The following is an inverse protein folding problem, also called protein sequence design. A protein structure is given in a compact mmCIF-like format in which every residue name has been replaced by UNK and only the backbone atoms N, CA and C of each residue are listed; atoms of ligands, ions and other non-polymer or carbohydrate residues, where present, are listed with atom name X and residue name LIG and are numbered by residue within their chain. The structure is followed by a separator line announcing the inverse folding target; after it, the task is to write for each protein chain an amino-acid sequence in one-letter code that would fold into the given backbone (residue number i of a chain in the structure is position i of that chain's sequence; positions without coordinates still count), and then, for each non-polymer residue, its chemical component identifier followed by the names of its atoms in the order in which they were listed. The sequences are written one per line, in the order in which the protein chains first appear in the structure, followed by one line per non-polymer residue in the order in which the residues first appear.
data_IF_596789798907
#
_entry.id   IF_596789798907
#
_cell.length_a   1.000
_cell.length_b   1.000
_cell.length_c   1.000
_cell.angle_alpha   90.00
_cell.angle_beta   90.00
_cell.angle_gamma   90.00
#
_symmetry.space_group_name_H-M   'P 1'
#
loop_
_entity.id
_entity.type
_entity.pdbx_description
1 polymer ?
#
# COMPACT_ATOMS: atom_id res chain seq x y z
N UNK A 1 -33.01 7.09 -18.70
CA UNK A 1 -33.13 6.16 -17.66
C UNK A 1 -32.14 5.61 -17.71
N UNK A 2 -31.24 5.58 -17.18
CA UNK A 2 -29.96 4.03 -17.21
C UNK A 2 -30.47 3.24 -16.23
N UNK A 3 -29.91 1.85 -16.85
CA UNK A 3 -30.69 0.69 -16.08
C UNK A 3 -29.43 0.46 -14.85
N UNK A 4 -30.41 0.00 -13.41
CA UNK A 4 -29.33 -0.02 -12.41
C UNK A 4 -29.74 -1.75 -12.52
N UNK A 5 -28.68 -2.16 -13.14
CA UNK A 5 -28.37 -3.47 -12.87
C UNK A 5 -27.96 -3.76 -11.11
N UNK A 6 -28.80 -4.39 -10.71
CA UNK A 6 -29.10 -4.99 -9.51
C UNK A 6 -27.66 -6.59 -9.69
N UNK A 7 -26.63 -5.56 -8.91
CA UNK A 7 -25.42 -6.99 -9.14
C UNK A 7 -25.66 -8.05 -7.82
N UNK A 8 -25.87 -8.90 -8.76
CA UNK A 8 -25.80 -10.39 -7.52
C UNK A 8 -24.01 -10.12 -6.73
N UNK A 9 -24.26 -9.87 -5.39
CA UNK A 9 -22.91 -10.20 -5.15
C UNK A 9 -21.81 -11.33 -5.93
N UNK A 10 -20.66 -10.93 -6.63
CA UNK A 10 -19.82 -12.19 -7.12
C UNK A 10 -19.26 -12.59 -6.04
N UNK A 11 -19.65 -13.87 -5.39
CA UNK A 11 -18.76 -14.75 -4.37
C UNK A 11 -17.78 -15.15 -4.75
N UNK A 12 -16.48 -14.14 -4.42
CA UNK A 12 -15.09 -14.35 -4.73
C UNK A 12 -14.52 -15.53 -3.66
N UNK A 13 -14.32 -16.67 -4.40
CA UNK A 13 -13.78 -17.76 -4.24
C UNK A 13 -12.86 -17.75 -2.94
N UNK A 14 -12.05 -16.91 -3.19
CA UNK A 14 -10.72 -16.51 -2.07
C UNK A 14 -10.94 -15.82 -0.91
N UNK A 15 -11.50 -15.28 -0.78
CA UNK A 15 -12.63 -14.61 0.08
C UNK A 15 -12.72 -15.54 1.57
N UNK A 16 -13.32 -17.10 1.16
CA UNK A 16 -12.69 -18.16 2.15
C UNK A 16 -11.78 -18.38 2.53
N UNK A 17 -10.89 -18.31 1.74
CA UNK A 17 -9.83 -19.23 1.99
C UNK A 17 -8.64 -18.35 2.63
N UNK A 18 -8.77 -17.23 2.43
CA UNK A 18 -8.18 -15.87 3.16
C UNK A 18 -9.12 -15.36 4.36
N UNK A 19 -8.91 -16.51 5.48
CA UNK A 19 -9.78 -15.74 6.59
C UNK A 19 -8.50 -15.60 7.48
N UNK A 20 -8.48 -15.00 8.73
CA UNK A 20 -7.08 -14.63 9.77
C UNK A 20 -6.94 -15.96 10.46
N UNK A 21 -5.23 -16.19 10.36
CA UNK A 21 -5.09 -17.70 10.76
C UNK A 21 -5.24 -18.51 9.62
N UNK A 22 -5.67 -18.54 8.38
CA UNK A 22 -6.53 -19.71 7.62
C UNK A 22 -5.24 -20.53 7.22
N UNK A 23 -3.55 -20.04 7.05
CA UNK A 23 -2.70 -21.14 6.72
C UNK A 23 -1.73 -21.58 8.17
N UNK A 24 -1.17 -22.55 8.06
CA UNK A 24 -0.24 -23.10 8.53
C UNK A 24 0.87 -22.37 8.61
N UNK A 25 2.35 -22.99 9.39
CA UNK A 25 3.97 -22.10 8.87
C UNK A 25 4.55 -22.30 8.07
N UNK A 26 3.59 -23.09 6.83
CA UNK A 26 4.21 -23.72 5.79
C UNK A 26 3.80 -22.09 4.76
N UNK A 27 4.76 -21.99 3.72
CA UNK A 27 4.61 -20.86 2.82
C UNK A 27 4.26 -21.35 1.84
N UNK A 28 4.15 -22.84 1.11
CA UNK A 28 3.52 -23.22 -0.15
C UNK A 28 2.17 -23.57 -0.45
N UNK A 29 1.53 -23.66 0.10
CA UNK A 29 -0.06 -23.43 0.04
C UNK A 29 -0.95 -22.01 -0.06
N UNK A 30 -0.39 -20.76 1.14
CA UNK A 30 -0.70 -19.58 1.15
C UNK A 30 -0.11 -18.85 -0.49
N UNK A 31 1.13 -19.28 -0.94
CA UNK A 31 1.75 -18.81 -2.32
C UNK A 31 1.11 -19.31 -3.56
N UNK A 32 0.06 -20.92 -3.48
CA UNK A 32 -0.55 -21.43 -4.23
C UNK A 32 -2.05 -20.71 -4.55
N UNK A 33 -2.65 -20.49 -3.44
CA UNK A 33 -3.78 -19.79 -3.10
C UNK A 33 -3.86 -18.42 -3.66
N UNK A 34 -2.68 -17.47 -3.42
CA UNK A 34 -3.05 -16.30 -3.57
C UNK A 34 -2.66 -16.23 -5.15
N UNK A 35 -2.05 -17.37 -6.01
CA UNK A 35 -1.84 -17.50 -7.02
C UNK A 35 -3.15 -17.72 -8.04
N UNK A 36 -4.17 -18.14 -7.41
CA UNK A 36 -5.63 -18.49 -7.58
C UNK A 36 -6.09 -17.53 -7.46
N UNK A 37 -6.49 -16.37 -6.40
CA UNK A 37 -7.03 -15.76 -6.22
C UNK A 37 -6.69 -14.50 -7.25
N UNK A 38 -5.61 -14.38 -7.56
CA UNK A 38 -5.03 -13.38 -9.09
C UNK A 38 -5.95 -13.63 -10.10
N UNK A 39 -5.73 -15.14 -10.20
CA UNK A 39 -5.90 -15.65 -11.33
C UNK A 39 -7.56 -15.50 -11.63
N UNK A 40 -8.76 -15.35 -10.39
CA UNK A 40 -9.67 -15.06 -10.42
C UNK A 40 -10.34 -13.58 -10.93
N UNK A 41 -9.44 -12.78 -9.61
CA UNK A 41 -9.45 -11.18 -10.26
C UNK A 41 -9.47 -11.18 -11.85
N UNK A 42 -8.04 -11.69 -12.18
CA UNK A 42 -8.08 -11.17 -13.93
C UNK A 42 -8.96 -11.75 -14.99
N UNK A 43 -9.68 -13.09 -14.39
CA UNK A 43 -10.92 -13.15 -15.05
C UNK A 43 -12.11 -12.48 -15.06
N UNK A 44 -12.65 -11.76 -13.97
CA UNK A 44 -13.13 -11.02 -13.59
C UNK A 44 -13.39 -9.24 -14.58
N UNK A 45 -11.98 -9.69 -14.43
CA UNK A 45 -11.89 -7.93 -14.77
C UNK A 45 -11.48 -7.75 -16.49
N UNK A 46 -11.77 -9.31 -17.33
CA UNK A 46 -12.41 -8.96 -18.45
C UNK A 46 -13.79 -8.78 -19.20
N UNK A 47 -14.21 -8.80 -18.40
CA UNK A 47 -15.82 -8.46 -18.12
C UNK A 47 -16.54 -7.57 -17.23
N UNK A 48 -16.04 -7.35 -16.08
CA UNK A 48 -16.31 -6.39 -15.10
C UNK A 48 -14.97 -5.93 -14.14
N UNK A 49 -14.55 -4.92 -14.92
CA UNK A 49 -13.30 -4.06 -14.23
C UNK A 49 -13.59 -3.30 -12.59
N UNK A 50 -14.80 -3.22 -12.54
CA UNK A 50 -15.17 -2.55 -11.50
C UNK A 50 -15.23 -3.09 -10.72
N UNK A 51 -15.81 -4.44 -10.64
CA UNK A 51 -15.83 -5.50 -9.59
C UNK A 51 -14.17 -6.15 -9.63
N UNK A 52 -13.64 -6.01 -10.39
CA UNK A 52 -12.44 -7.20 -10.36
C UNK A 52 -11.34 -5.97 -9.22
N UNK A 53 -11.76 -4.62 -9.27
CA UNK A 53 -11.06 -3.66 -8.51
C UNK A 53 -11.55 -3.61 -7.14
N UNK A 54 -12.69 -3.89 -7.25
CA UNK A 54 -13.13 -3.98 -5.62
C UNK A 54 -13.44 -5.35 -4.20
N UNK A 55 -12.80 -6.21 -5.78
CA UNK A 55 -11.86 -7.80 -5.33
C UNK A 55 -10.70 -7.92 -5.16
N UNK A 56 -9.94 -7.06 -6.00
CA UNK A 56 -8.39 -6.95 -5.69
C UNK A 56 -8.67 -6.29 -4.29
N UNK A 57 -8.58 -5.01 -3.93
CA UNK A 57 -9.04 -4.36 -2.63
C UNK A 57 -8.96 -5.54 -1.54
N UNK A 58 -10.23 -6.38 -1.64
CA UNK A 58 -10.64 -7.28 -0.93
C UNK A 58 -9.43 -8.29 -0.49
N UNK A 59 -8.93 -8.54 -1.62
CA UNK A 59 -7.77 -9.57 -1.17
C UNK A 59 -6.41 -9.12 -0.79
N UNK A 60 -6.31 -7.76 -0.71
CA UNK A 60 -5.33 -6.71 -0.02
C UNK A 60 -5.15 -7.34 1.01
N UNK A 61 -6.54 -6.30 1.60
CA UNK A 61 -7.12 -6.12 3.37
C UNK A 61 -6.64 -8.03 3.53
N UNK A 62 -7.20 -8.94 3.15
CA UNK A 62 -7.04 -10.10 3.73
C UNK A 62 -5.69 -11.00 3.67
N UNK A 63 -4.44 -9.91 3.23
CA UNK A 63 -3.36 -11.06 3.11
C UNK A 63 -2.28 -10.99 4.50
N UNK A 64 -2.52 -9.71 5.22
CA UNK A 64 -1.83 -9.51 6.30
C UNK A 64 -2.65 -10.93 7.41
N UNK A 65 -3.46 -10.40 7.55
CA UNK A 65 -4.19 -11.04 8.88
C UNK A 65 -4.44 -12.81 8.51
N UNK A 66 -4.60 -13.26 7.24
CA UNK A 66 -4.20 -14.77 6.70
C UNK A 66 -2.79 -15.12 6.79
N UNK A 67 -1.73 -14.86 6.91
CA UNK A 67 -0.79 -14.67 6.50
C UNK A 67 0.22 -14.89 7.97
N UNK A 68 -0.45 -14.42 8.98
CA UNK A 68 -0.13 -13.91 10.48
C UNK A 68 0.90 -15.25 11.26
N UNK A 69 0.27 -16.31 10.74
CA UNK A 69 1.45 -17.53 11.27
C UNK A 69 2.05 -17.96 10.14
N UNK A 70 2.35 -17.64 8.82
CA UNK A 70 2.94 -18.10 7.83
C UNK A 70 4.56 -18.03 8.19
N UNK A 71 5.73 -18.74 7.87
CA UNK A 71 6.84 -18.23 8.36
C UNK A 71 7.24 -17.67 7.16
N UNK A 72 7.69 -16.32 6.90
CA UNK A 72 8.32 -15.68 6.26
C UNK A 72 9.60 -15.78 6.07
N UNK A 73 10.81 -16.28 6.88
CA UNK A 73 12.06 -16.64 6.95
C UNK A 73 13.10 -16.44 5.89
N UNK A 74 12.03 -17.06 5.12
CA UNK A 74 12.63 -17.39 3.30
C UNK A 74 12.86 -16.37 3.18
N UNK A 75 11.77 -15.04 2.50
CA UNK A 75 11.88 -14.63 2.09
C UNK A 75 10.05 -14.65 0.31
N UNK A 76 10.33 -15.96 0.95
CA UNK A 76 9.05 -16.64 -0.20
C UNK A 76 7.61 -15.86 -0.41
N UNK A 77 7.43 -15.98 0.94
CA UNK A 77 5.56 -15.81 0.82
C UNK A 77 6.05 -13.83 0.83
N UNK A 78 6.77 -13.23 1.43
CA UNK A 78 7.14 -11.55 0.99
C UNK A 78 7.39 -11.33 -0.49
N UNK A 79 7.99 -12.12 -0.77
CA UNK A 79 7.90 -12.02 -2.74
C UNK A 79 6.88 -12.21 -3.27
N UNK A 80 6.09 -13.14 -3.16
CA UNK A 80 4.89 -13.56 -3.78
C UNK A 80 3.62 -12.43 -3.33
N UNK A 81 3.84 -11.46 -1.98
CA UNK A 81 2.44 -10.41 -2.07
C UNK A 81 3.29 -9.37 -2.77
N UNK A 82 4.39 -9.48 -2.66
CA UNK A 82 4.95 -8.00 -3.72
C UNK A 82 4.36 -8.17 -5.19
N UNK A 83 5.24 -9.18 -6.03
CA UNK A 83 4.48 -9.39 -6.88
C UNK A 83 2.95 -9.66 -7.05
N UNK A 84 1.94 -9.88 -6.59
CA UNK A 84 0.66 -9.66 -6.10
C UNK A 84 0.67 -8.31 -6.26
N UNK A 85 0.85 -7.41 -4.97
CA UNK A 85 0.58 -5.98 -5.27
C UNK A 85 0.86 -5.24 -6.58
N UNK A 86 2.15 -5.39 -6.88
CA UNK A 86 2.60 -4.99 -8.28
C UNK A 86 1.59 -5.58 -9.45
N UNK A 87 0.74 -6.81 -9.72
CA UNK A 87 -0.17 -7.28 -10.43
C UNK A 87 -1.61 -6.98 -10.34
N UNK A 88 -1.79 -6.10 -8.72
CA UNK A 88 -3.39 -5.54 -8.13
C UNK A 88 -3.72 -4.37 -8.48
N UNK A 89 -2.46 -3.45 -7.87
CA UNK A 89 -2.42 -1.81 -8.17
C UNK A 89 -2.58 -1.58 -9.68
N UNK A 90 -2.22 -1.53 -10.44
CA UNK A 90 -2.60 -1.52 -12.05
C UNK A 90 -4.25 -1.97 -12.53
N UNK A 91 -4.71 -3.06 -11.17
CA UNK A 91 -5.95 -3.50 -11.72
C UNK A 91 -6.89 -2.54 -10.84
N UNK A 92 -6.48 -1.99 -10.01
CA UNK A 92 -7.27 -1.00 -9.12
C UNK A 92 -7.34 0.24 -9.99
N UNK A 93 -5.92 0.83 -9.89
CA UNK A 93 -5.92 2.57 -10.59
C UNK A 93 -6.32 2.58 -12.00
N UNK A 94 -6.55 1.59 -12.87
CA UNK A 94 -7.00 1.57 -14.61
C UNK A 94 -8.24 1.61 -14.52
N UNK A 95 -9.12 1.39 -13.65
CA UNK A 95 -10.84 1.77 -13.78
C UNK A 95 -11.17 2.91 -13.18
N UNK A 96 -11.23 3.94 -14.10
CA UNK A 96 -12.31 5.40 -13.92
C UNK A 96 -13.63 5.24 -12.98
N UNK A 97 -13.75 5.21 -11.54
CA UNK A 97 -14.82 4.88 -11.01
C UNK A 97 -15.25 6.89 -10.49
N UNK A 98 -16.45 6.83 -10.02
CA UNK A 98 -16.51 8.22 -8.56
C UNK A 98 -15.81 8.15 -7.81
N UNK A 99 -14.76 9.71 -7.57
CA UNK A 99 -14.20 10.05 -6.59
C UNK A 99 -14.51 9.06 -5.00
N UNK A 100 -16.07 9.23 -4.11
CA UNK A 100 -16.36 8.50 -3.49
C UNK A 100 -15.94 7.19 -3.31
N UNK A 101 -15.96 6.22 -4.61
CA UNK A 101 -16.37 4.97 -4.39
C UNK A 101 -14.47 4.83 -4.66
N UNK A 102 -13.32 5.64 -5.15
CA UNK A 102 -12.30 5.88 -4.80
C UNK A 102 -11.49 5.67 -3.51
N UNK A 103 -12.09 6.77 -3.01
CA UNK A 103 -11.47 7.08 -1.64
C UNK A 103 -12.42 5.84 -0.07
N UNK A 104 -12.96 5.18 -0.84
CA UNK A 104 -13.63 4.25 0.03
C UNK A 104 -12.65 2.87 -0.21
N UNK A 105 -12.02 2.92 -1.20
CA UNK A 105 -10.87 1.48 -1.52
C UNK A 105 -9.88 2.17 -1.01
N UNK A 106 -9.33 3.33 -0.79
CA UNK A 106 -7.78 3.85 -0.27
C UNK A 106 -8.59 3.81 1.28
N UNK A 107 -9.27 4.10 1.99
CA UNK A 107 -9.83 4.01 3.38
C UNK A 107 -9.54 2.57 3.75
N UNK A 108 -10.27 1.32 3.02
CA UNK A 108 -9.80 0.02 2.95
C UNK A 108 -8.59 0.03 3.33
N UNK A 109 -7.83 0.23 2.43
CA UNK A 109 -6.35 -0.51 1.81
C UNK A 109 -5.62 0.19 3.04
N UNK A 110 -5.72 1.48 3.62
CA UNK A 110 -5.40 2.19 4.57
C UNK A 110 -5.32 1.58 6.08
N UNK A 111 -6.43 1.41 6.04
CA UNK A 111 -7.04 0.34 7.46
C UNK A 111 -6.28 -1.08 7.22
N UNK A 112 -5.99 -1.64 6.16
CA UNK A 112 -5.25 -2.80 6.08
C UNK A 112 -3.78 -2.68 6.56
N UNK A 113 -3.06 -1.18 5.87
CA UNK A 113 -1.71 -1.47 6.19
C UNK A 113 -1.39 -1.21 7.57
N UNK A 114 -2.36 -0.23 8.46
CA UNK A 114 -2.66 0.26 9.52
C UNK A 114 -2.41 -1.30 10.32
N UNK A 115 -3.17 -2.42 10.17
CA UNK A 115 -3.56 -3.55 10.53
C UNK A 115 -2.30 -4.92 9.85
N UNK A 116 -1.02 -4.28 9.76
CA UNK A 116 -0.41 -5.17 8.82
C UNK A 116 1.12 -5.23 9.91
N UNK A 117 0.54 -6.38 11.06
CA UNK A 117 1.79 -6.51 12.35
C UNK A 117 2.87 -6.81 11.78
N UNK A 118 2.75 -7.96 10.81
CA UNK A 118 4.12 -8.59 10.02
C UNK A 118 4.13 -8.02 8.54
N UNK A 119 5.03 -7.28 8.33
CA UNK A 119 5.06 -6.36 6.88
C UNK A 119 4.68 -6.83 5.75
N UNK A 120 3.89 -7.65 5.26
CA UNK A 120 3.37 -8.33 4.39
C UNK A 120 2.97 -7.26 2.98
N UNK A 121 2.37 -6.25 3.77
CA UNK A 121 1.73 -5.18 2.35
C UNK A 121 2.27 -4.29 2.63
N UNK A 122 3.53 -3.84 3.22
CA UNK A 122 4.05 -1.86 3.32
C UNK A 122 4.26 -1.67 2.29
N UNK A 123 5.04 -2.45 0.80
CA UNK A 123 4.87 -2.44 -0.36
C UNK A 123 3.70 -1.97 -1.06
N UNK A 124 2.69 -1.96 -0.70
CA UNK A 124 1.15 -1.12 -0.76
C UNK A 124 1.17 0.72 -0.84
N UNK A 125 2.09 1.15 0.37
CA UNK A 125 2.34 2.55 0.37
C UNK A 125 3.08 3.04 -0.11
N UNK A 126 4.46 2.46 -0.95
CA UNK A 126 4.93 2.84 -2.02
C UNK A 126 4.37 3.25 -3.17
N UNK A 127 2.84 2.49 -3.61
CA UNK A 127 1.96 2.62 -4.87
C UNK A 127 0.79 3.50 -4.36
N UNK A 128 0.79 3.85 -3.42
CA UNK A 128 0.14 4.97 -3.02
C UNK A 128 -0.42 6.03 -3.83
N UNK A 129 0.20 6.88 -4.40
CA UNK A 129 -0.18 7.91 -5.20
C UNK A 129 -0.09 7.39 -6.47
N UNK A 130 -0.35 6.10 -7.09
CA UNK A 130 -0.58 5.34 -8.54
C UNK A 130 -2.24 5.22 -8.04
N UNK A 131 -2.41 4.31 -6.59
CA UNK A 131 -3.78 3.94 -6.56
C UNK A 131 -4.67 5.43 -6.49
N UNK A 132 -4.09 6.92 -6.06
CA UNK A 132 -5.06 7.70 -5.67
C UNK A 132 -5.77 8.47 -7.63
N UNK A 133 -4.93 7.96 -8.41
CA UNK A 133 -5.55 8.20 -10.16
C UNK A 133 -5.94 9.59 -10.39
N UNK A 134 -5.69 10.46 -9.58
CA UNK A 134 -6.28 11.96 -9.81
C UNK A 134 -4.83 13.13 -8.72
N UNK A 135 -5.06 13.94 -8.79
CA UNK A 135 -4.23 14.89 -7.81
C UNK A 135 -5.05 15.46 -6.57
N UNK A 136 -6.45 15.43 -6.96
CA UNK A 136 -7.52 16.03 -5.88
C UNK A 136 -7.60 14.84 -4.79
N UNK A 137 -7.35 13.46 -4.94
CA UNK A 137 -7.73 12.45 -4.57
C UNK A 137 -6.43 12.36 -3.36
N UNK A 138 -5.15 12.45 -4.52
CA UNK A 138 -4.20 12.73 -3.97
C UNK A 138 -3.45 13.77 -2.83
N UNK A 139 -3.92 15.23 -2.99
CA UNK A 139 -3.89 15.81 -2.11
C UNK A 139 -4.72 15.72 -1.24
N UNK A 140 -6.33 15.38 -1.00
CA UNK A 140 -6.99 14.56 0.45
C UNK A 140 -6.29 14.13 1.49
N UNK A 141 -5.90 13.28 0.69
CA UNK A 141 -4.37 11.90 1.50
C UNK A 141 -3.54 12.32 1.85
N UNK A 142 -2.62 13.02 1.15
CA UNK A 142 -1.85 14.00 1.94
C UNK A 142 -1.82 14.59 2.97
N UNK A 143 -3.38 15.72 2.87
CA UNK A 143 -3.62 16.16 3.53
C UNK A 143 -3.99 15.97 5.17
N UNK A 144 -4.21 14.52 4.60
CA UNK A 144 -4.96 13.45 6.27
C UNK A 144 -3.16 12.79 6.75
N UNK A 145 -2.54 12.19 5.70
CA UNK A 145 -1.42 11.43 6.58
C UNK A 145 -0.27 12.67 6.97
N UNK A 146 0.18 13.45 6.43
CA UNK A 146 1.10 14.88 7.07
C UNK A 146 1.11 14.68 7.95
N UNK A 147 -0.03 15.48 8.93
CA UNK A 147 0.04 15.92 10.26
C UNK A 147 0.73 14.60 11.29
N UNK A 148 0.37 13.30 10.95
CA UNK A 148 0.64 11.92 12.10
C UNK A 148 1.65 11.67 11.45
N UNK A 149 2.47 11.52 10.36
CA UNK A 149 3.95 11.39 9.45
C UNK A 149 4.75 12.44 10.09
N UNK A 150 4.22 13.45 9.88
CA UNK A 150 4.95 14.82 10.52
C UNK A 150 5.44 14.59 11.94
N UNK A 151 5.18 14.59 12.97
CA UNK A 151 4.80 14.25 14.33
C UNK A 151 5.46 13.09 14.67
N UNK A 152 5.35 11.73 13.94
CA UNK A 152 6.32 10.60 14.18
C UNK A 152 7.92 10.25 13.67
N UNK A 153 7.95 11.61 12.51
CA UNK A 153 9.28 11.97 12.05
C UNK A 153 9.96 12.92 12.89
N UNK A 154 9.52 13.69 13.42
CA UNK A 154 10.21 15.16 14.51
C UNK A 154 10.85 14.96 15.33
N UNK A 155 11.71 15.77 16.08
CA UNK A 155 12.49 15.57 17.41
C UNK A 155 11.26 14.99 18.38
N UNK A 156 10.56 15.29 18.43
CA UNK A 156 10.02 14.39 19.74
C UNK A 156 8.96 13.12 19.18
N UNK A 157 9.33 13.01 17.94
CA UNK A 157 8.74 11.41 17.51
C UNK A 157 9.52 10.23 18.51
N UNK A 158 8.84 9.35 19.24
CA UNK A 158 9.18 8.30 20.05
C UNK A 158 9.98 7.56 18.90
N UNK A 159 10.35 7.22 18.20
CA UNK A 159 10.79 6.42 17.07
C UNK A 159 9.66 5.28 16.53
N UNK A 160 8.54 5.59 16.71
CA UNK A 160 7.18 5.04 16.94
C UNK A 160 6.99 4.57 14.87
N UNK A 161 7.15 3.58 14.70
CA UNK A 161 6.57 3.14 13.34
C UNK A 161 5.00 3.79 13.15
N UNK A 162 4.82 4.20 12.13
CA UNK A 162 3.66 4.80 11.50
C UNK A 162 3.31 3.95 10.00
N UNK A 163 2.82 2.94 9.68
CA UNK A 163 2.68 2.37 8.47
C UNK A 163 1.98 3.45 7.12
N UNK A 164 1.52 4.61 7.52
CA UNK A 164 1.22 5.43 6.88
C UNK A 164 2.47 6.41 5.83
N UNK A 165 3.47 6.64 7.03
CA UNK A 165 4.57 7.08 6.60
C UNK A 165 5.32 6.90 5.13
N UNK A 166 5.25 5.33 4.92
CA UNK A 166 5.85 4.92 3.03
C UNK A 166 4.65 5.56 2.25
N UNK A 167 3.09 5.38 2.35
CA UNK A 167 2.50 5.73 1.40
C UNK A 167 2.12 7.40 1.49
N UNK A 168 2.79 8.85 2.46
CA UNK A 168 2.92 10.07 2.52
C UNK A 168 4.74 9.81 1.43
N UNK A 169 5.90 9.33 2.06
CA UNK A 169 6.64 10.09 1.90
C UNK A 169 7.60 9.44 0.93
N UNK A 170 6.90 7.79 0.30
CA UNK A 170 7.87 7.63 -0.89
C UNK A 170 6.85 7.40 -2.17
N UNK A 171 8.28 7.92 -3.07
CA UNK A 171 7.91 8.13 -4.64
C UNK A 171 8.35 6.86 -5.10
N UNK A 172 6.93 6.01 -5.79
CA UNK A 172 6.91 5.05 -6.75
C UNK A 172 5.78 6.12 -7.64
N UNK A 173 6.12 6.31 -8.93
CA UNK A 173 5.26 6.88 -9.88
C UNK A 173 5.85 8.18 -10.59
N UNK A 174 5.28 7.80 -11.98
CA UNK A 174 5.64 8.73 -12.87
C UNK A 174 4.37 9.94 -12.94
N UNK A 175 3.66 9.40 -12.55
CA UNK A 175 1.74 9.93 -12.75
C UNK A 175 1.41 11.28 -11.83
N UNK A 176 1.00 12.33 -12.47
CA UNK A 176 0.93 13.33 -11.60
C UNK A 176 0.25 13.64 -10.16
N UNK A 177 -0.69 12.21 -10.05
CA UNK A 177 -0.96 11.75 -8.35
C UNK A 177 0.44 11.81 -7.48
N UNK A 178 1.27 10.87 -8.41
CA UNK A 178 2.08 10.31 -6.98
C UNK A 178 3.54 11.50 -7.09
N UNK A 179 3.61 12.65 -8.36
CA UNK A 179 4.16 13.67 -7.72
C UNK A 179 3.54 14.38 -6.92
N UNK A 180 2.35 14.85 -6.74
CA UNK A 180 1.50 15.76 -6.23
C UNK A 180 2.09 14.97 -4.23
N UNK A 181 0.99 13.88 -4.66
CA UNK A 181 1.24 13.71 -3.08
C UNK A 181 2.56 13.47 -2.18
N UNK A 182 3.82 12.73 -2.98
CA UNK A 182 5.67 13.40 -2.75
C UNK A 182 5.73 14.77 -2.81
N UNK A 183 5.77 16.06 -3.59
CA UNK A 183 5.94 17.33 -3.12
C UNK A 183 5.16 17.69 -1.77
N UNK A 184 4.05 17.61 -1.90
CA UNK A 184 3.22 17.89 -0.72
C UNK A 184 3.80 17.72 0.81
N UNK A 185 4.06 15.92 0.86
CA UNK A 185 4.59 15.65 1.91
C UNK A 185 6.25 15.41 2.26
N UNK A 186 6.55 15.50 1.00
CA UNK A 186 8.27 16.54 1.47
C UNK A 186 8.56 17.13 1.67
N UNK A 187 7.64 18.55 1.33
CA UNK A 187 7.53 19.65 1.70
C UNK A 187 7.67 20.18 3.33
N UNK A 188 6.36 19.45 3.76
CA UNK A 188 6.70 19.61 4.80
C UNK A 188 7.43 19.08 6.18
N UNK A 189 7.96 17.77 5.67
CA UNK A 189 9.10 16.75 6.31
C UNK A 189 10.25 17.99 6.38
N UNK A 190 10.42 18.37 5.78
CA UNK A 190 11.96 19.36 5.27
C UNK A 190 11.96 20.58 6.41
N UNK A 191 10.38 21.01 6.77
CA UNK A 191 10.33 21.74 7.90
C UNK A 191 9.87 21.40 9.21
N UNK A 192 10.17 19.60 9.43
CA UNK A 192 9.82 19.42 10.40
C UNK A 192 10.59 18.35 10.95
N UNK A 193 11.79 18.43 9.91
CA UNK A 193 13.06 17.29 10.22
C UNK A 193 14.10 18.50 11.17
N UNK A 194 14.60 18.78 11.94
CA UNK A 194 15.64 19.83 12.11
C UNK A 194 16.86 19.28 11.22
N UNK A 195 17.47 20.13 10.77
CA UNK A 195 19.03 19.98 10.22
C UNK A 195 19.47 19.65 11.36
N UNK A 196 20.03 18.30 11.63
CA UNK A 196 21.09 18.52 12.87
C UNK A 196 22.47 18.80 12.02
N UNK A 197 23.48 19.35 12.54
CA UNK A 197 24.65 19.84 12.18
C UNK A 197 25.31 18.59 11.14
N UNK A 198 26.08 19.48 10.29
CA UNK A 198 26.69 18.13 9.15
C UNK A 198 27.64 18.11 9.72
N UNK A 199 28.00 16.47 10.05
CA UNK A 199 29.41 15.90 10.50
C UNK A 199 30.65 16.66 9.98
N UNK A 200 31.39 17.23 10.80
CA UNK A 200 32.60 18.64 9.84
C UNK A 200 32.83 17.23 9.48
N UNK A 201 33.35 17.23 8.04
CA UNK A 201 35.03 16.46 8.00
C UNK A 201 35.79 17.26 8.04
N UNK A 202 36.27 16.55 8.73
CA UNK A 202 37.88 16.50 9.60
C UNK A 202 38.98 16.71 8.34
N UNK A 203 38.92 17.22 7.93
CA UNK A 203 40.20 17.63 6.91
C UNK A 203 41.42 17.28 7.37
N UNK A 204 41.81 16.14 7.92
CA UNK A 204 43.20 15.53 8.31
C UNK A 204 44.06 15.91 7.03
N UNK A 205 44.59 17.10 7.10
CA UNK A 205 45.98 18.09 6.44
C UNK A 205 47.34 17.65 7.06
N UNK A 206 47.88 16.43 7.31
CA UNK A 206 49.32 16.42 7.38
C UNK A 206 50.51 16.60 8.13
N UNK A 207 50.80 15.62 8.36
CA UNK A 207 52.34 15.55 8.30
C UNK A 207 53.35 14.65 9.24
N UNK A 208 53.92 13.59 8.71
CA UNK A 208 54.71 12.73 9.46
C UNK A 208 56.52 12.93 8.00
N UNK A 209 56.95 13.02 9.27
CA UNK A 209 58.44 13.32 9.08
C UNK A 209 59.05 12.12 8.89
#
# INVERSE_FOLDING_TARGET
MKRTTSHTAHKWSFATRFRRGAFSWKSALPIQRLKEALAEIRQIARADPVLAADGAVALLEKLSPAFEHVDSSSGAIGTAVNRAIDALVPVIAGVDVPAPVRMRWLDRLFDALQDDPMPYIEELGDRWGDLCTSPAIASSWADRLLPVTARVMGAEGLGEHFAGTTACVRRHGAGASSVCMTSRCSQVTRLTVPHGPRPDVLSSTGRSR
#
